data_IF_496475600940
#
_entry.id   IF_496475600940
#
_cell.length_a   1.000
_cell.length_b   1.000
_cell.length_c   1.000
_cell.angle_alpha   90.00
_cell.angle_beta   90.00
_cell.angle_gamma   90.00
#
_symmetry.space_group_name_H-M   'P 1'
#
loop_
_entity.id
_entity.type
_entity.pdbx_description
1 polymer ?
#
# COMPACT_ATOMS: atom_id res chain seq x y z
N UNK A 1 -12.58 -20.55 20.93
CA UNK A 1 -11.76 -19.79 22.38
C UNK A 1 -11.14 -18.60 21.31
N UNK A 2 -11.77 -17.20 21.57
CA UNK A 2 -11.43 -16.04 20.27
C UNK A 2 -10.62 -15.43 21.30
N UNK A 3 -9.10 -15.45 21.22
CA UNK A 3 -8.21 -15.29 21.95
C UNK A 3 -8.07 -13.63 21.49
N UNK A 4 -7.51 -12.54 22.14
CA UNK A 4 -7.50 -10.80 21.89
C UNK A 4 -6.29 -10.99 21.14
N UNK A 5 -6.60 -10.42 20.45
CA UNK A 5 -5.63 -10.32 18.84
C UNK A 5 -4.58 -9.53 19.47
N UNK A 6 -2.94 -9.78 19.28
CA UNK A 6 -1.96 -9.06 19.89
C UNK A 6 -2.17 -7.59 18.48
N UNK A 7 -0.87 -6.69 18.99
CA UNK A 7 -1.05 -5.51 18.35
C UNK A 7 -0.65 -6.05 16.65
N UNK A 8 -0.09 -6.88 16.32
CA UNK A 8 0.29 -7.19 14.90
C UNK A 8 -1.09 -7.25 14.05
N UNK A 9 -1.93 -8.00 14.76
CA UNK A 9 -2.90 -8.37 14.15
C UNK A 9 -3.95 -7.51 14.04
N UNK A 10 -3.77 -6.18 14.03
CA UNK A 10 -5.14 -5.19 13.73
C UNK A 10 -4.90 -4.44 12.41
N UNK A 11 -5.14 -5.11 11.92
CA UNK A 11 -5.14 -5.07 10.16
C UNK A 11 -5.78 -3.67 9.27
N UNK A 12 -6.96 -3.31 9.99
CA UNK A 12 -7.74 -1.98 9.13
C UNK A 12 -7.52 -0.45 9.96
N UNK A 13 -8.29 0.37 9.08
CA UNK A 13 -8.12 1.35 10.06
C UNK A 13 -9.42 1.31 10.78
N UNK A 14 -9.30 1.84 12.09
CA UNK A 14 -10.47 1.81 13.22
C UNK A 14 -11.22 3.34 13.13
N UNK A 15 -10.95 3.82 11.92
CA UNK A 15 -11.96 5.14 12.04
C UNK A 15 -12.73 5.41 10.77
N UNK A 16 -14.24 5.60 10.62
CA UNK A 16 -14.78 5.34 9.46
C UNK A 16 -14.53 5.84 7.55
N UNK A 17 -13.82 7.31 8.44
CA UNK A 17 -13.65 7.99 6.93
C UNK A 17 -11.89 7.74 6.87
N UNK A 18 -11.49 6.83 7.23
CA UNK A 18 -9.78 6.41 6.85
C UNK A 18 -9.41 5.34 6.58
N UNK A 19 -9.19 5.36 4.77
CA UNK A 19 -9.23 4.15 4.28
C UNK A 19 -8.62 3.22 4.22
N UNK A 20 -8.67 1.53 4.34
CA UNK A 20 -7.63 0.69 4.29
C UNK A 20 -7.80 0.03 2.68
N UNK A 21 -6.82 -0.22 2.01
CA UNK A 21 -6.52 -0.86 0.87
C UNK A 21 -6.03 -2.08 1.05
N UNK A 22 -6.36 -2.85 0.32
CA UNK A 22 -5.82 -4.75 0.86
C UNK A 22 -5.47 -5.51 -0.89
N UNK A 23 -4.29 -6.25 -0.70
CA UNK A 23 -4.00 -7.32 -2.03
C UNK A 23 -3.74 -8.39 -1.84
N UNK A 24 -4.50 -9.61 -2.11
CA UNK A 24 -3.84 -10.97 -1.34
C UNK A 24 -3.65 -11.40 -3.09
N UNK A 25 -1.44 -11.83 -2.49
CA UNK A 25 -0.82 -12.14 -3.75
C UNK A 25 -0.22 -13.53 -3.34
N UNK A 26 0.27 -14.00 -3.87
CA UNK A 26 0.98 -15.28 -4.10
C UNK A 26 2.61 -14.98 -4.66
N UNK A 27 3.76 -15.23 -3.35
CA UNK A 27 5.25 -14.65 -4.08
C UNK A 27 5.65 -15.98 -5.07
N UNK A 28 5.32 -16.95 -5.00
CA UNK A 28 5.54 -18.56 -5.64
C UNK A 28 4.52 -19.04 -5.54
N UNK A 29 4.14 -20.09 -6.53
CA UNK A 29 3.47 -21.04 -6.20
C UNK A 29 3.38 -22.04 -5.08
N UNK A 30 4.59 -22.14 -5.00
CA UNK A 30 4.78 -23.17 -3.78
C UNK A 30 4.61 -22.13 -2.47
N UNK A 31 4.26 -21.32 -2.35
CA UNK A 31 4.29 -19.91 -0.93
C UNK A 31 2.98 -19.79 -0.63
N UNK A 32 2.52 -19.93 0.97
CA UNK A 32 1.46 -19.15 1.34
C UNK A 32 0.79 -17.76 0.67
N UNK A 33 -0.09 -17.67 0.42
CA UNK A 33 -0.84 -16.24 0.16
C UNK A 33 -0.69 -15.64 1.56
N UNK A 34 -0.12 -14.08 0.99
CA UNK A 34 -0.18 -12.83 1.96
C UNK A 34 -0.83 -12.00 1.29
N UNK A 35 -1.22 -11.15 2.62
CA UNK A 35 -2.08 -10.11 2.42
C UNK A 35 -1.14 -8.72 2.77
N UNK A 36 -0.85 -8.18 1.23
CA UNK A 36 -0.93 -6.90 1.41
C UNK A 36 -1.43 -5.40 2.02
N UNK A 37 -1.21 -4.72 3.02
CA UNK A 37 -2.21 -4.01 3.40
C UNK A 37 -1.62 -2.59 3.69
N UNK A 38 -2.20 -1.88 2.65
CA UNK A 38 -2.25 -0.23 3.29
C UNK A 38 -3.45 0.83 3.69
N UNK A 39 -2.79 1.00 4.90
CA UNK A 39 -3.78 1.86 5.95
C UNK A 39 -3.96 2.85 5.92
N UNK A 40 -4.79 3.49 6.53
CA UNK A 40 -4.64 5.14 6.40
C UNK A 40 -3.74 5.62 7.99
N UNK A 41 -4.20 6.27 8.24
CA UNK A 41 -3.32 7.40 9.14
C UNK A 41 -4.43 7.00 10.16
N UNK A 42 -4.20 6.34 11.28
CA UNK A 42 -5.25 6.71 12.66
C UNK A 42 -4.93 6.32 13.95
N UNK A 43 -3.28 6.00 14.17
CA UNK A 43 -2.57 6.18 15.13
C UNK A 43 -0.88 5.17 14.55
N UNK A 44 -0.05 4.60 15.40
CA UNK A 44 1.20 3.84 15.46
C UNK A 44 1.16 2.74 14.58
N UNK A 45 0.13 2.41 14.05
CA UNK A 45 0.34 1.10 12.80
C UNK A 45 1.08 1.73 11.21
N UNK A 46 1.65 0.99 11.05
CA UNK A 46 2.52 0.77 9.61
C UNK A 46 1.77 1.23 8.75
N UNK A 47 2.31 2.45 7.75
CA UNK A 47 1.02 2.47 6.76
C UNK A 47 0.90 1.22 5.51
N UNK A 48 2.30 0.34 5.22
CA UNK A 48 1.69 -0.37 4.33
C UNK A 48 2.28 -1.74 5.29
N UNK A 49 1.85 -3.02 5.14
CA UNK A 49 2.44 -3.87 6.18
C UNK A 49 2.10 -5.21 4.92
N UNK A 50 2.69 -6.50 5.45
CA UNK A 50 2.94 -7.47 4.78
C UNK A 50 2.35 -8.41 6.07
N UNK A 51 1.15 -9.02 5.50
CA UNK A 51 0.22 -9.98 6.68
C UNK A 51 0.18 -11.35 6.64
N UNK A 52 0.96 -12.32 7.15
CA UNK A 52 0.16 -13.53 6.91
C UNK A 52 -1.42 -14.24 7.16
N UNK A 53 -1.41 -14.88 6.14
CA UNK A 53 -2.89 -15.39 6.09
C UNK A 53 -2.84 -17.26 6.08
N UNK A 54 -2.18 -17.96 6.18
CA UNK A 54 -1.80 -19.12 6.54
C UNK A 54 -1.54 -19.83 7.77
N UNK A 55 -0.92 -19.28 8.58
CA UNK A 55 -0.39 -19.51 9.91
C UNK A 55 -0.28 -18.57 10.61
N UNK A 56 -0.60 -19.34 11.95
CA UNK A 56 -0.79 -18.56 13.67
C UNK A 56 0.52 -17.83 13.89
N UNK A 57 0.08 -16.45 14.27
CA UNK A 57 -1.02 -15.82 13.96
C UNK A 57 -1.33 -15.60 13.07
N UNK A 58 -2.48 -15.44 12.53
CA UNK A 58 -3.23 -15.00 11.20
C UNK A 58 -3.30 -13.75 10.98
N UNK A 59 -3.13 -13.16 9.63
CA UNK A 59 -3.24 -11.35 9.96
C UNK A 59 -1.78 -10.69 10.69
N UNK A 60 -1.04 -11.52 11.43
CA UNK A 60 0.05 -11.15 12.06
C UNK A 60 1.01 -10.46 10.61
N UNK A 61 2.15 -10.17 11.02
CA UNK A 61 3.49 -9.45 10.36
C UNK A 61 4.60 -9.22 10.91
N UNK A 62 5.56 -9.70 10.39
CA UNK A 62 7.40 -9.90 11.20
C UNK A 62 7.81 -8.81 11.43
N UNK A 63 8.04 -8.37 11.87
CA UNK A 63 9.04 -6.66 12.42
C UNK A 63 9.52 -6.07 10.92
N UNK A 64 9.68 -6.78 10.53
CA UNK A 64 10.47 -6.17 8.96
C UNK A 64 9.83 -6.24 7.81
N UNK A 65 8.86 -6.91 8.09
CA UNK A 65 7.55 -6.97 6.94
C UNK A 65 6.64 -6.18 6.75
N UNK A 66 7.07 -4.62 7.36
CA UNK A 66 6.25 -3.43 7.37
C UNK A 66 7.37 -1.87 6.53
N UNK A 67 7.00 -1.36 6.74
CA UNK A 67 7.40 -0.04 5.99
C UNK A 67 7.31 0.89 7.02
N UNK A 68 8.77 1.17 7.64
CA UNK A 68 8.71 1.63 8.93
C UNK A 68 8.51 3.18 8.48
N UNK A 69 7.95 4.24 8.97
CA UNK A 69 7.99 5.65 9.03
C UNK A 69 8.39 5.89 10.66
N UNK A 70 9.99 6.67 10.47
CA UNK A 70 10.34 6.46 12.05
C UNK A 70 9.63 7.88 13.07
N UNK A 71 8.49 8.00 13.39
CA UNK A 71 7.99 8.56 14.74
C UNK A 71 7.02 9.93 13.77
N UNK A 72 7.02 9.60 12.86
CA UNK A 72 6.53 10.75 11.89
C UNK A 72 5.27 10.60 10.66
N UNK A 73 4.84 9.73 11.11
CA UNK A 73 3.40 8.59 10.95
C UNK A 73 2.29 9.96 10.34
N UNK A 74 1.90 10.75 11.58
CA UNK A 74 1.15 11.90 11.72
C UNK A 74 1.28 13.30 11.06
N UNK A 75 2.89 13.40 10.77
CA UNK A 75 2.81 14.24 9.45
C UNK A 75 2.63 14.13 8.30
N UNK A 76 2.93 12.86 7.95
CA UNK A 76 2.73 12.26 6.88
C UNK A 76 0.89 12.47 5.87
N UNK A 77 0.82 11.75 7.30
CA UNK A 77 -1.00 11.36 7.02
C UNK A 77 -1.25 10.55 5.88
N UNK A 78 -1.27 9.23 5.87
CA UNK A 78 -1.01 8.85 4.30
C UNK A 78 -2.78 8.36 4.39
N UNK A 79 -3.02 8.37 2.71
CA UNK A 79 -4.38 8.37 2.40
C UNK A 79 -4.62 7.33 1.46
N UNK A 80 -4.86 6.46 1.30
CA UNK A 80 -4.95 5.08 0.35
C UNK A 80 -5.91 5.25 -0.47
N UNK A 81 -5.83 4.76 -2.19
CA UNK A 81 -6.55 5.24 -2.67
C UNK A 81 -7.00 3.38 -3.45
N UNK A 82 -5.43 3.36 -4.03
CA UNK A 82 -5.99 1.55 -4.46
C UNK A 82 -4.65 0.84 -3.96
N UNK A 83 -4.82 -0.25 -4.43
CA UNK A 83 -3.59 -1.54 -3.89
C UNK A 83 -3.76 -2.49 -5.54
N UNK A 84 -2.77 -3.01 -6.19
CA UNK A 84 -3.22 -3.69 -7.23
C UNK A 84 -1.48 -4.17 -7.19
N UNK A 85 -1.72 -5.61 -8.20
CA UNK A 85 -0.79 -7.08 -8.41
C UNK A 85 -0.49 -6.58 -9.94
N UNK A 86 0.96 -6.32 -10.38
CA UNK A 86 1.02 -6.63 -12.05
C UNK A 86 2.69 -7.06 -11.92
N UNK A 87 2.91 -7.93 -12.86
CA UNK A 87 4.13 -9.02 -12.67
C UNK A 87 4.68 -9.32 -11.23
N UNK A 88 5.46 -9.45 -11.02
CA UNK A 88 6.30 -9.52 -9.93
C UNK A 88 6.21 -8.39 -8.41
N UNK A 89 5.52 -7.65 -8.63
CA UNK A 89 5.41 -6.29 -7.58
C UNK A 89 3.84 -5.92 -7.45
N UNK A 90 3.83 -5.66 -6.18
CA UNK A 90 2.62 -5.15 -5.41
C UNK A 90 2.89 -3.24 -5.57
N UNK A 91 1.35 -2.69 -5.85
CA UNK A 91 1.59 -1.09 -6.14
C UNK A 91 0.36 -0.77 -5.13
N UNK A 92 0.91 0.55 -4.58
CA UNK A 92 0.13 1.32 -3.99
C UNK A 92 -0.45 2.95 -4.20
N UNK A 93 -1.45 3.09 -4.22
CA UNK A 93 -1.58 5.08 -4.52
C UNK A 93 -2.38 5.23 -3.69
N UNK A 94 -1.52 6.63 -3.22
CA UNK A 94 -2.12 7.21 -2.36
C UNK A 94 -1.20 8.80 -2.00
N UNK A 95 -1.99 9.30 -1.38
CA UNK A 95 -1.49 10.67 -1.01
C UNK A 95 -0.95 11.00 0.16
N UNK A 96 -0.04 11.43 0.38
CA UNK A 96 0.67 12.06 1.76
C UNK A 96 1.02 13.61 1.88
N UNK A 97 1.16 14.37 2.91
CA UNK A 97 2.19 15.53 2.89
C UNK A 97 3.65 15.22 2.31
N UNK A 98 4.14 16.38 1.40
CA UNK A 98 4.98 16.45 0.74
C UNK A 98 6.40 16.76 1.90
N UNK A 99 6.99 16.24 3.20
CA UNK A 99 7.36 16.81 3.98
C UNK A 99 9.16 17.50 3.81
N UNK A 100 9.48 17.07 2.14
CA UNK A 100 10.53 18.03 1.54
C UNK A 100 9.95 18.65 0.89
N UNK A 101 9.23 19.27 0.78
CA UNK A 101 8.68 20.62 0.36
C UNK A 101 8.46 21.54 1.26
N UNK A 102 9.06 22.97 1.26
CA UNK A 102 8.49 23.82 2.03
C UNK A 102 6.89 23.90 2.45
N UNK A 103 6.15 23.93 1.26
CA UNK A 103 4.88 23.90 1.35
C UNK A 103 3.89 22.66 2.28
N UNK A 104 4.56 21.45 2.49
CA UNK A 104 4.10 20.46 2.84
C UNK A 104 2.64 19.89 3.00
N UNK A 105 2.26 20.11 1.55
CA UNK A 105 1.18 20.27 0.71
C UNK A 105 0.74 18.55 0.20
N UNK A 106 -0.37 18.03 0.25
CA UNK A 106 -0.69 16.99 0.03
C UNK A 106 -0.08 16.56 -1.17
N UNK A 107 0.26 15.01 -1.89
CA UNK A 107 0.98 14.89 -3.40
C UNK A 107 0.38 13.40 -3.05
N UNK A 108 0.43 13.18 -4.59
CA UNK A 108 -0.01 11.42 -4.71
C UNK A 108 1.21 11.36 -5.00
N UNK A 109 1.60 9.76 -4.84
CA UNK A 109 2.89 9.00 -5.12
C UNK A 109 1.75 7.55 -5.47
N UNK A 110 2.83 7.19 -6.54
CA UNK A 110 2.81 5.82 -6.26
C UNK A 110 3.67 4.66 -5.74
N UNK A 111 3.75 3.59 -4.91
CA UNK A 111 4.84 3.12 -4.22
C UNK A 111 4.65 1.54 -5.14
N UNK A 112 5.88 1.17 -4.98
CA UNK A 112 6.18 -0.66 -5.73
C UNK A 112 7.08 -1.00 -4.51
N UNK A 113 6.81 -2.55 -4.43
CA UNK A 113 7.70 -3.36 -3.36
C UNK A 113 7.29 -5.02 -4.34
N UNK A 114 8.84 -5.30 -4.39
CA UNK A 114 8.67 -7.08 -5.13
C UNK A 114 8.01 -7.90 -4.20
N UNK A 115 7.31 -8.69 -4.82
CA UNK A 115 6.36 -9.91 -3.78
C UNK A 115 7.49 -10.97 -2.98
N UNK A 116 8.33 -11.39 -3.59
CA UNK A 116 9.27 -11.69 -2.85
C UNK A 116 10.26 -11.11 -1.31
N UNK A 117 9.79 -9.64 -1.49
CA UNK A 117 10.93 -8.90 -0.52
C UNK A 117 10.12 -8.63 1.00
N UNK A 118 10.88 -9.74 2.07
CA UNK A 118 10.05 -9.63 2.91
C UNK A 118 10.49 -8.48 4.11
N UNK A 119 11.61 -7.63 3.93
CA UNK A 119 12.00 -6.92 4.58
C UNK A 119 11.96 -5.33 4.52
N UNK A 120 10.96 -5.42 3.07
CA UNK A 120 11.10 -3.87 2.54
C UNK A 120 12.16 -2.89 1.65
N UNK A 121 13.09 -3.78 1.17
CA UNK A 121 14.35 -3.43 0.70
C UNK A 121 14.19 -2.40 -0.73
N UNK A 122 12.86 -3.04 -1.52
CA UNK A 122 12.57 -3.09 -2.34
C UNK A 122 11.84 -1.76 -2.57
N UNK A 123 11.04 -1.56 -1.57
CA UNK A 123 9.72 -0.01 -1.48
C UNK A 123 10.91 0.76 -2.28
N UNK A 124 9.92 1.54 -2.91
CA UNK A 124 10.56 3.01 -3.81
C UNK A 124 8.83 3.68 -3.76
N UNK A 125 9.16 4.96 -3.79
CA UNK A 125 7.93 5.56 -3.92
C UNK A 125 8.36 6.65 -5.05
N UNK A 126 7.39 6.96 -5.74
CA UNK A 126 7.48 8.08 -7.24
C UNK A 126 6.12 8.93 -7.27
N UNK A 127 6.48 10.51 -6.91
CA UNK A 127 5.67 11.39 -7.19
C UNK A 127 4.87 11.17 -8.65
N UNK A 128 3.44 11.47 -8.22
CA UNK A 128 2.75 11.44 -9.35
C UNK A 128 2.00 13.00 -9.29
N UNK A 129 2.11 13.73 -10.86
CA UNK A 129 1.88 15.02 -11.35
C UNK A 129 0.97 14.98 -12.16
N UNK A 130 -0.62 15.08 -11.68
CA UNK A 130 -1.62 15.51 -13.46
C UNK A 130 -1.75 16.83 -13.20
N UNK A 131 -1.99 17.54 -14.53
CA UNK A 131 -1.88 19.12 -15.06
C UNK A 131 -2.69 18.71 -16.31
N UNK A 132 -3.75 19.94 -15.79
CA UNK A 132 -4.64 20.56 -17.23
C UNK A 132 -3.43 21.00 -17.88
N UNK A 133 -4.72 21.35 -19.09
CA UNK A 133 -4.07 21.95 -20.45
C UNK A 133 -4.19 23.43 -20.05
N UNK A 134 -4.32 24.06 -18.84
CA UNK A 134 -4.45 24.89 -18.55
C UNK A 134 -3.70 25.39 -17.04
N UNK A 135 -2.88 24.53 -16.61
CA UNK A 135 -1.98 24.82 -16.11
C UNK A 135 -2.60 24.28 -14.61
N UNK A 136 -3.72 24.10 -14.94
CA UNK A 136 -4.36 23.53 -13.03
C UNK A 136 -3.81 22.05 -12.86
N UNK A 137 -3.66 22.01 -11.78
CA UNK A 137 -2.58 21.16 -11.33
C UNK A 137 -3.57 20.14 -9.99
N UNK A 138 -3.67 18.74 -10.42
CA UNK A 138 -4.42 17.44 -9.40
C UNK A 138 -3.65 16.77 -8.84
N UNK A 139 -3.37 17.46 -7.57
CA UNK A 139 -2.65 16.77 -6.08
C UNK A 139 -3.17 15.22 -5.91
N UNK A 140 -4.42 15.51 -5.68
CA UNK A 140 -5.15 14.44 -5.07
C UNK A 140 -5.51 13.46 -5.52
N UNK A 141 -5.39 12.06 -5.94
CA UNK A 141 -5.47 11.54 -6.72
C UNK A 141 -7.28 10.56 -5.37
N UNK A 142 -8.16 9.99 -6.61
CA UNK A 142 -9.48 10.06 -5.49
C UNK A 142 -10.05 8.35 -6.20
N UNK A 143 -9.23 8.10 -7.34
CA UNK A 143 -9.68 6.51 -8.09
C UNK A 143 -8.99 6.13 -9.15
N UNK A 144 -8.71 4.87 -8.69
CA UNK A 144 -7.98 4.53 -10.22
C UNK A 144 -8.53 3.41 -10.76
N UNK A 145 -8.69 2.93 -11.90
CA UNK A 145 -8.60 1.79 -12.69
C UNK A 145 -7.47 1.32 -13.24
N UNK A 146 -7.10 -0.03 -13.45
CA UNK A 146 -6.30 -0.46 -14.23
C UNK A 146 -7.04 -0.90 -15.64
N UNK A 147 -6.41 -0.54 -17.08
CA UNK A 147 -6.88 -1.30 -18.45
C UNK A 147 -6.23 -2.09 -18.69
N UNK A 148 -7.08 -3.41 -19.06
CA UNK A 148 -6.31 -4.32 -20.21
C UNK A 148 -6.63 -3.61 -21.54
N UNK A 149 -5.30 -3.60 -21.93
CA UNK A 149 -5.05 -3.05 -23.28
C UNK A 149 -5.07 -4.21 -24.36
N UNK A 150 -6.23 -4.59 -24.83
CA UNK A 150 -6.21 -5.60 -26.05
C UNK A 150 -5.67 -5.46 -26.97
N UNK A 151 -3.97 -5.46 -26.75
CA UNK A 151 -3.09 -5.77 -27.75
C UNK A 151 -2.94 -7.11 -28.16
N UNK A 152 -3.64 -7.17 -29.35
CA UNK A 152 -3.94 -8.09 -30.16
C UNK A 152 -3.26 -9.60 -30.52
N UNK A 153 -1.92 -9.18 -29.12
CA UNK A 153 -1.83 -11.03 -29.08
C UNK A 153 -1.81 -11.67 -27.59
N UNK A 154 -2.52 -12.57 -27.61
CA UNK A 154 -2.76 -13.39 -26.44
C UNK A 154 -1.84 -14.20 -25.55
N UNK A 155 -1.22 -13.78 -24.81
CA UNK A 155 -0.82 -14.97 -23.66
C UNK A 155 -0.86 -14.43 -22.37
N UNK A 156 -1.96 -15.29 -22.15
CA UNK A 156 -1.34 -16.00 -19.70
C UNK A 156 -1.33 -15.33 -19.04
N UNK A 157 -2.45 -15.17 -18.54
CA UNK A 157 -2.73 -14.98 -16.88
C UNK A 157 -1.37 -16.01 -16.25
N UNK A 158 -0.93 -15.04 -15.20
CA UNK A 158 -0.23 -16.21 -14.55
C UNK A 158 -0.17 -15.08 -12.91
#
# INVERSE_FOLDING_TARGET
STERPVDTQYVAANHPNVSTVGIVVHSHLDRQPVLFVGRGYTNSHPPISTRNLAEEPIFSYEETAKLAVAGRLSEYDHHFVAAFAHNHHVYFLFYRRDLKSQSREYRTYISRICLDDQAYYSYVEVPLTCHSRTGKIYNLLQAVQLGSSTDGTGSLSS
#
